data_IF_718622998335
#
_entry.id   IF_718622998335
#
_cell.length_a   1.000
_cell.length_b   1.000
_cell.length_c   1.000
_cell.angle_alpha   90.00
_cell.angle_beta   90.00
_cell.angle_gamma   90.00
#
_symmetry.space_group_name_H-M   'P 1'
#
loop_
_entity.id
_entity.type
_entity.pdbx_description
1 polymer ?
#
# COMPACT_ATOMS: atom_id res chain seq x y z
N UNK A 1 -0.75 -13.60 5.43
CA UNK A 1 0.09 -12.92 4.83
C UNK A 1 -0.76 -11.39 4.65
N UNK A 2 -0.09 -10.51 4.84
CA UNK A 2 -0.97 -9.29 3.98
C UNK A 2 -0.41 -8.96 2.87
N UNK A 3 -1.14 -8.65 2.03
CA UNK A 3 -1.30 -8.06 0.61
C UNK A 3 -1.31 -6.85 0.60
N UNK A 4 -0.76 -6.16 -0.48
CA UNK A 4 -0.57 -4.43 -0.56
C UNK A 4 -0.29 -4.37 -2.17
N UNK A 5 -1.77 -4.42 -2.40
CA UNK A 5 -2.12 -3.90 -3.99
C UNK A 5 -1.97 -2.88 -4.40
N UNK A 6 -1.40 -2.41 -5.98
CA UNK A 6 -1.67 -0.97 -6.44
C UNK A 6 -3.20 -1.06 -7.03
N UNK A 7 -3.75 -0.38 -6.04
CA UNK A 7 -5.39 -0.10 -6.16
C UNK A 7 -5.86 0.65 -7.55
N UNK A 8 -5.26 1.61 -7.68
CA UNK A 8 -5.51 2.78 -8.46
C UNK A 8 -4.18 3.97 -8.78
N UNK A 9 -3.30 4.68 -9.92
CA UNK A 9 -2.83 5.50 -10.21
C UNK A 9 -3.08 6.50 -10.59
N UNK A 10 -3.18 7.85 -9.76
CA UNK A 10 -3.21 9.35 -10.28
C UNK A 10 -2.27 9.80 -10.75
N UNK A 11 -2.17 10.04 -12.19
CA UNK A 11 -0.91 11.06 -13.04
C UNK A 11 0.00 9.48 -13.06
N UNK A 12 1.44 10.11 -12.79
CA UNK A 12 2.72 8.92 -13.69
C UNK A 12 3.29 8.94 -11.91
N UNK A 13 3.55 7.34 -12.15
CA UNK A 13 4.21 6.47 -10.99
C UNK A 13 5.34 5.90 -12.27
N UNK A 14 6.65 6.01 -12.02
CA UNK A 14 7.71 5.25 -12.53
C UNK A 14 8.10 4.21 -11.77
N UNK A 15 7.83 3.72 -10.98
CA UNK A 15 7.91 1.94 -10.26
C UNK A 15 6.81 1.59 -10.03
N UNK A 16 5.76 1.94 -9.63
CA UNK A 16 4.07 1.07 -10.01
C UNK A 16 3.34 1.00 -10.99
N UNK A 17 3.08 -0.17 -11.43
CA UNK A 17 1.83 -0.46 -12.29
C UNK A 17 0.63 -1.04 -11.78
N UNK A 18 -0.83 -0.47 -11.45
CA UNK A 18 -2.11 -1.32 -11.41
C UNK A 18 -1.73 -2.68 -11.22
N UNK A 19 -2.13 -3.37 -10.43
CA UNK A 19 -2.17 -4.95 -9.70
C UNK A 19 -0.60 -5.05 -9.40
N UNK A 20 0.76 -4.44 -8.81
CA UNK A 20 1.46 -4.41 -8.66
C UNK A 20 1.40 -4.67 -6.91
N UNK A 21 2.42 -5.79 -6.53
CA UNK A 21 2.15 -6.20 -4.82
C UNK A 21 3.50 -5.62 -3.89
N UNK A 22 3.08 -5.57 -2.82
CA UNK A 22 4.28 -6.05 -1.69
C UNK A 22 3.59 -6.70 -0.41
N UNK A 23 4.08 -8.09 -0.85
CA UNK A 23 3.66 -8.44 -0.17
C UNK A 23 4.24 -9.26 1.82
N UNK A 24 3.92 -9.17 2.59
CA UNK A 24 4.16 -9.13 4.42
C UNK A 24 4.02 -10.77 4.58
N UNK A 25 4.97 -11.66 5.35
CA UNK A 25 4.48 -12.81 6.05
C UNK A 25 5.48 -12.32 7.71
N UNK A 26 4.59 -12.36 8.27
CA UNK A 26 4.92 -12.16 9.89
C UNK A 26 6.16 -10.97 10.01
N UNK A 27 7.26 -10.74 9.56
CA UNK A 27 8.09 -9.64 10.29
C UNK A 27 8.88 -9.45 8.49
N UNK A 28 8.37 -9.84 7.79
CA UNK A 28 9.22 -10.15 6.66
C UNK A 28 8.66 -9.61 5.25
N UNK A 29 9.13 -8.79 4.44
CA UNK A 29 8.70 -8.52 2.96
C UNK A 29 8.99 -9.46 2.07
N UNK A 30 8.00 -10.02 1.47
CA UNK A 30 8.29 -11.47 0.75
C UNK A 30 8.87 -10.80 -0.51
N UNK A 31 10.09 -11.10 -0.51
CA UNK A 31 10.55 -10.05 -1.74
C UNK A 31 10.35 -11.21 -3.53
N UNK A 32 10.39 -12.14 -2.95
CA UNK A 32 9.87 -12.96 -4.62
C UNK A 32 8.36 -12.75 -5.33
N UNK A 33 7.75 -12.37 -4.00
CA UNK A 33 6.42 -12.56 -4.18
C UNK A 33 5.89 -10.28 -4.45
N UNK A 34 6.92 -9.79 -4.04
CA UNK A 34 7.12 -8.30 -4.32
C UNK A 34 7.47 -7.62 -5.71
N UNK A 35 6.32 -6.62 -6.31
CA UNK A 35 7.13 -6.52 -7.80
C UNK A 35 8.04 -5.22 -7.60
N UNK A 36 7.78 -4.26 -6.76
CA UNK A 36 8.50 -3.33 -6.47
C UNK A 36 8.35 -2.38 -5.31
N UNK A 37 9.09 -1.88 -4.61
CA UNK A 37 9.40 -1.02 -3.45
C UNK A 37 9.38 0.31 -3.76
N UNK A 38 8.54 1.55 -3.75
CA UNK A 38 9.08 3.04 -3.76
C UNK A 38 9.08 3.04 -2.12
N UNK A 39 10.40 4.14 -2.09
CA UNK A 39 10.66 4.90 -0.82
C UNK A 39 9.67 6.09 -0.30
N UNK A 40 8.41 6.84 -1.27
CA UNK A 40 7.73 7.96 -1.00
C UNK A 40 6.28 6.40 -0.76
N UNK A 41 6.21 5.65 -0.91
CA UNK A 41 5.10 4.27 -0.72
C UNK A 41 5.65 3.98 0.70
N UNK A 42 6.53 3.80 0.84
CA UNK A 42 7.00 2.68 1.90
C UNK A 42 6.88 2.86 3.40
N UNK A 43 6.82 4.73 4.11
CA UNK A 43 6.94 5.43 5.08
C UNK A 43 5.02 5.06 5.41
N UNK A 44 4.21 5.40 4.72
CA UNK A 44 3.17 5.52 5.06
C UNK A 44 2.87 4.01 5.22
N UNK A 45 3.18 2.93 4.15
CA UNK A 45 2.82 1.79 4.54
C UNK A 45 3.34 0.81 5.75
N UNK A 46 4.50 1.22 6.40
CA UNK A 46 5.53 0.90 7.25
C UNK A 46 4.51 1.58 8.85
N UNK A 47 3.94 2.67 8.51
CA UNK A 47 3.17 3.29 9.64
C UNK A 47 2.01 2.25 10.05
N UNK A 48 1.23 1.72 9.18
CA UNK A 48 0.34 0.58 9.34
C UNK A 48 0.20 -0.58 9.32
N UNK A 49 1.18 -1.13 8.41
CA UNK A 49 1.19 -2.95 8.48
C UNK A 49 1.45 -3.64 9.48
N UNK A 50 2.45 -2.85 10.68
CA UNK A 50 1.65 -4.27 11.97
C UNK A 50 0.27 -4.27 12.46
N UNK A 51 -0.28 -3.38 12.26
CA UNK A 51 -1.43 -3.29 12.87
C UNK A 51 -2.45 -3.90 11.92
N UNK A 52 -2.64 -4.11 10.75
CA UNK A 52 -3.02 -4.66 9.59
C UNK A 52 -2.53 -5.55 9.61
N UNK A 53 -1.18 -6.36 9.28
CA UNK A 53 -0.85 -7.88 10.02
C UNK A 53 -1.34 -8.62 10.91
N UNK A 54 -1.74 -7.60 12.18
CA UNK A 54 -2.16 -8.42 13.05
C UNK A 54 -3.73 -8.09 13.13
N UNK A 55 -4.50 -8.29 12.22
CA UNK A 55 -6.02 -8.10 12.26
C UNK A 55 -6.83 -6.73 12.66
N UNK A 56 -6.10 -5.60 12.70
CA UNK A 56 -6.89 -4.48 13.14
C UNK A 56 -7.83 -4.12 12.05
N UNK A 57 -8.77 -3.76 12.56
CA UNK A 57 -10.20 -3.51 11.34
C UNK A 57 -9.56 -2.17 11.19
N UNK A 58 -9.18 -2.11 9.63
CA UNK A 58 -8.99 -1.09 8.92
C UNK A 58 -9.98 0.44 9.72
N UNK A 59 -11.45 0.04 9.81
CA UNK A 59 -12.36 1.34 10.13
C UNK A 59 -11.58 1.84 11.32
N UNK A 60 -11.22 0.96 12.37
CA UNK A 60 -10.53 1.67 13.58
C UNK A 60 -9.43 2.70 12.96
N UNK A 61 -8.72 2.33 12.06
CA UNK A 61 -7.50 3.40 11.47
C UNK A 61 -7.64 4.32 10.84
N UNK A 62 -9.20 4.58 10.19
CA UNK A 62 -9.24 5.72 9.84
C UNK A 62 -9.03 4.88 7.80
N UNK A 63 -8.77 3.70 7.84
CA UNK A 63 -8.25 3.69 6.56
C UNK A 63 -9.26 3.22 5.91
N UNK A 64 -10.53 3.01 5.88
CA UNK A 64 -11.99 2.29 5.10
C UNK A 64 -12.81 2.99 5.30
N UNK A 65 -14.04 2.01 4.89
CA UNK A 65 -15.40 2.12 5.41
C UNK A 65 -15.83 0.74 5.23
N UNK A 66 -14.62 -0.42 5.39
CA UNK A 66 -15.08 -1.43 5.52
C UNK A 66 -13.84 -2.43 6.16
N UNK A 67 -14.52 -3.61 6.83
CA UNK A 67 -14.00 -4.30 7.91
C UNK A 67 -12.35 -4.96 6.99
N UNK A 68 -12.60 -5.53 5.69
CA UNK A 68 -11.41 -6.97 5.70
C UNK A 68 -10.56 -5.54 4.48
N UNK A 69 -10.49 -4.87 4.28
CA UNK A 69 -9.72 -3.78 3.35
C UNK A 69 -9.49 -2.38 3.53
N UNK A 70 -8.16 -2.37 4.05
CA UNK A 70 -7.30 -0.87 4.09
C UNK A 70 -7.34 -0.27 2.86
N UNK A 71 -7.17 0.71 2.69
CA UNK A 71 -6.13 1.92 1.78
C UNK A 71 -5.62 2.77 2.30
N UNK A 72 -4.25 3.03 1.33
CA UNK A 72 -3.36 3.83 1.95
C UNK A 72 -3.16 4.45 0.40
N UNK A 73 -1.96 5.90 0.74
CA UNK A 73 -1.44 6.42 -0.18
C UNK A 73 0.14 6.79 0.19
N UNK A 74 0.39 6.58 -1.49
CA UNK A 74 1.86 6.92 -1.23
C UNK A 74 1.99 8.66 -1.00
N UNK A 75 3.12 9.69 -0.23
CA UNK A 75 3.18 10.63 -0.09
C UNK A 75 3.02 11.92 -1.08
N UNK A 76 3.26 11.29 -2.31
CA UNK A 76 3.54 12.04 -3.52
C UNK A 76 2.12 12.19 -3.91
N UNK A 77 2.03 13.97 -3.50
CA UNK A 77 0.94 14.39 -4.10
C UNK A 77 0.82 14.53 -5.88
N UNK A 78 1.51 14.29 -6.61
CA UNK A 78 1.05 14.47 -8.11
C UNK A 78 1.36 16.03 -8.43
N UNK A 79 0.81 16.16 -9.72
CA UNK A 79 0.45 17.73 -10.13
C UNK A 79 -0.56 18.41 -9.33
N UNK A 80 -0.72 19.44 -9.30
CA UNK A 80 0.98 20.72 -9.93
C UNK A 80 2.03 20.72 -9.14
N UNK A 81 1.84 19.60 -7.95
CA UNK A 81 3.15 20.14 -6.87
C UNK A 81 4.10 19.07 -7.29
N UNK A 82 4.16 18.20 -8.14
CA UNK A 82 5.44 17.62 -8.61
C UNK A 82 5.31 16.38 -9.94
N UNK A 83 6.01 16.32 -10.63
CA UNK A 83 6.23 15.43 -11.88
C UNK A 83 5.75 13.80 -11.61
N UNK A 84 5.37 13.28 -10.51
CA UNK A 84 5.01 11.84 -10.15
C UNK A 84 3.34 12.27 -10.43
N UNK A 85 3.01 11.05 -9.52
CA UNK A 85 1.84 10.68 -9.51
C UNK A 85 1.62 9.68 -7.62
N UNK A 86 0.49 9.84 -7.65
CA UNK A 86 -0.38 8.93 -5.97
C UNK A 86 -0.95 8.05 -6.46
N UNK A 87 0.09 6.66 -5.91
CA UNK A 87 -0.37 5.35 -5.56
C UNK A 87 -1.55 5.30 -4.60
N UNK A 88 -2.37 4.45 -4.50
CA UNK A 88 -3.63 4.26 -3.47
C UNK A 88 -3.11 2.72 -3.76
N UNK A 89 -2.55 2.02 -2.54
CA UNK A 89 -2.88 0.86 -1.89
C UNK A 89 -4.08 -0.11 -1.51
N UNK A 90 -4.73 -1.33 -2.15
CA UNK A 90 -5.47 -1.94 -1.03
C UNK A 90 -4.64 -2.85 -0.55
N UNK A 91 -5.22 -2.86 1.20
CA UNK A 91 -4.12 -3.76 1.76
C UNK A 91 -5.45 -4.60 2.36
N UNK A 92 -4.72 -6.19 2.68
CA UNK A 92 -5.92 -7.27 3.05
C UNK A 92 -4.76 -8.14 3.86
N UNK A 93 -5.56 -9.47 3.92
CA UNK A 93 -5.23 -10.66 4.42
C UNK A 93 -5.48 -11.34 3.23
N UNK A 94 -4.40 -12.20 2.67
CA UNK A 94 -4.36 -13.40 1.61
C UNK A 94 -3.39 -14.42 2.11
N UNK A 95 -3.70 -15.12 0.71
CA UNK A 95 -2.28 -16.41 0.90
C UNK A 95 -1.14 -16.35 -0.04
#
# INVERSE_FOLDING_TARGET
MLIIEVSEIRGKCPVYKKGDKIVIDGPEIVLEKTDAIRIHALAPLLHYVVALRDGVDPRKLGLSKEEDVAYIQCVDPGEPYTEGGTVIFKCYIGE
#
